data_IF_127379972100
#
_entry.id   IF_127379972100
#
_cell.length_a   1.000
_cell.length_b   1.000
_cell.length_c   1.000
_cell.angle_alpha   90.00
_cell.angle_beta   90.00
_cell.angle_gamma   90.00
#
_symmetry.space_group_name_H-M   'P 1'
#
loop_
_entity.id
_entity.type
_entity.pdbx_description
1 polymer ?
#
# COMPACT_ATOMS: atom_id res chain seq x y z
N UNK A 1 -1.26 -4.17 -9.45
CA UNK A 1 -0.88 -4.89 -8.11
C UNK A 1 -0.59 -6.66 -8.45
N UNK A 2 0.31 -7.28 -7.79
CA UNK A 2 0.28 -8.66 -8.13
C UNK A 2 1.85 -9.15 -7.79
N UNK A 3 2.54 -10.14 -7.50
CA UNK A 3 3.11 -10.83 -7.59
C UNK A 3 4.76 -10.09 -7.99
N UNK A 4 6.20 -10.59 -7.21
CA UNK A 4 6.94 -10.51 -8.12
C UNK A 4 7.10 -11.39 -9.86
N UNK A 5 7.72 -10.52 -11.04
CA UNK A 5 7.90 -11.19 -12.14
C UNK A 5 6.51 -10.56 -12.95
N UNK A 6 5.66 -10.51 -12.52
CA UNK A 6 4.75 -9.65 -13.32
C UNK A 6 4.77 -8.86 -14.19
N UNK A 7 5.99 -7.87 -14.20
CA UNK A 7 5.90 -6.67 -15.19
C UNK A 7 4.66 -5.50 -14.01
N UNK A 8 4.73 -5.55 -13.13
CA UNK A 8 4.17 -4.18 -12.37
C UNK A 8 4.47 -3.23 -13.05
N UNK A 9 6.24 -2.62 -13.04
CA UNK A 9 6.98 -1.66 -13.34
C UNK A 9 6.48 -1.36 -14.45
N UNK A 10 6.48 -2.40 -15.56
CA UNK A 10 6.12 -2.25 -16.73
C UNK A 10 4.79 -1.49 -16.90
N UNK A 11 3.99 -2.04 -16.60
CA UNK A 11 2.59 -1.23 -16.50
C UNK A 11 2.33 -0.09 -16.24
N UNK A 12 2.87 0.00 -14.88
CA UNK A 12 2.84 1.26 -14.38
C UNK A 12 3.53 2.33 -15.22
N UNK A 13 4.32 2.22 -15.85
CA UNK A 13 5.46 3.43 -16.51
C UNK A 13 4.42 3.28 -17.61
N UNK A 14 3.72 2.42 -18.52
CA UNK A 14 2.98 2.55 -19.84
C UNK A 14 2.02 2.71 -19.42
N UNK A 15 0.91 2.88 -18.40
CA UNK A 15 0.04 3.59 -17.58
C UNK A 15 0.10 5.31 -17.61
N UNK A 16 1.73 5.10 -16.40
CA UNK A 16 1.49 6.70 -16.34
C UNK A 16 1.99 7.76 -17.53
N UNK A 17 2.53 7.07 -18.48
CA UNK A 17 2.55 8.04 -20.20
C UNK A 17 1.44 8.23 -20.85
N UNK A 18 0.51 6.55 -20.91
CA UNK A 18 -0.84 7.21 -21.31
C UNK A 18 -1.74 7.87 -20.89
N UNK A 19 -1.52 7.81 -19.40
CA UNK A 19 -2.61 8.81 -18.84
C UNK A 19 -2.11 10.33 -18.20
N UNK A 20 -1.14 10.65 -18.52
CA UNK A 20 0.04 11.82 -18.38
C UNK A 20 -0.35 11.85 -16.67
N UNK A 21 0.07 10.58 -15.98
CA UNK A 21 -0.28 10.97 -14.35
C UNK A 21 1.28 10.42 -14.19
N UNK A 22 1.96 11.15 -12.78
CA UNK A 22 3.20 10.61 -12.08
C UNK A 22 3.07 9.06 -11.79
N UNK A 23 4.45 8.35 -11.62
CA UNK A 23 4.40 7.02 -11.33
C UNK A 23 5.47 7.30 -10.31
N UNK A 24 4.81 5.99 -9.20
CA UNK A 24 5.61 6.37 -8.03
C UNK A 24 5.49 4.53 -8.10
N UNK A 25 7.04 4.15 -7.68
CA UNK A 25 7.53 2.77 -7.53
C UNK A 25 7.46 2.64 -6.09
N UNK A 26 6.38 1.79 -5.67
CA UNK A 26 6.90 1.06 -4.28
C UNK A 26 7.61 0.91 -3.62
N UNK A 27 8.62 0.00 -4.56
CA UNK A 27 9.74 -0.87 -3.94
C UNK A 27 10.77 0.35 -3.55
N UNK A 28 10.82 1.07 -4.32
CA UNK A 28 11.83 2.70 -3.12
C UNK A 28 11.23 3.40 -2.28
N UNK A 29 9.96 3.19 -1.69
CA UNK A 29 9.86 3.39 -0.58
C UNK A 29 9.79 2.77 0.43
N UNK A 30 10.67 1.84 0.74
CA UNK A 30 10.68 0.60 1.40
C UNK A 30 11.98 0.85 2.54
N UNK A 31 11.27 0.96 3.70
CA UNK A 31 12.54 1.23 4.85
C UNK A 31 13.70 0.88 4.80
N UNK A 32 14.96 1.02 5.09
CA UNK A 32 16.23 0.30 4.78
C UNK A 32 16.09 -0.86 5.75
N UNK A 33 15.78 -0.94 7.13
CA UNK A 33 15.14 -2.47 7.45
C UNK A 33 14.54 -3.61 7.07
N UNK A 34 13.71 -3.02 5.95
CA UNK A 34 12.94 -3.88 5.36
C UNK A 34 13.83 -4.27 3.79
N UNK A 35 14.35 -3.61 3.70
CA UNK A 35 15.66 -3.65 2.14
C UNK A 35 16.55 -4.43 2.96
N UNK A 36 16.79 -4.58 3.87
CA UNK A 36 18.24 -5.69 4.65
C UNK A 36 17.43 -7.08 4.81
N UNK A 37 16.26 -7.18 5.27
CA UNK A 37 15.68 -8.17 5.38
C UNK A 37 15.45 -9.09 3.94
N UNK A 38 15.04 -8.39 3.14
CA UNK A 38 15.03 -9.02 1.51
C UNK A 38 15.96 -8.88 1.09
N UNK A 39 17.30 -8.56 1.26
CA UNK A 39 18.34 -9.04 0.55
C UNK A 39 19.25 -9.92 1.32
N UNK A 40 18.89 -10.65 2.38
CA UNK A 40 18.90 -11.61 3.36
C UNK A 40 18.12 -12.90 2.82
N UNK A 41 17.43 -12.33 2.09
CA UNK A 41 16.16 -14.07 2.00
C UNK A 41 14.96 -13.71 2.29
N UNK A 42 15.17 -12.87 3.24
CA UNK A 42 13.96 -13.29 4.48
C UNK A 42 12.67 -12.43 4.07
N UNK A 43 11.60 -13.01 3.87
CA UNK A 43 10.50 -12.25 3.88
C UNK A 43 9.75 -11.30 4.79
N UNK A 44 9.26 -10.29 4.03
CA UNK A 44 8.41 -9.22 5.26
C UNK A 44 7.81 -9.72 5.37
N UNK A 45 6.98 -9.75 6.80
CA UNK A 45 5.85 -9.69 7.78
C UNK A 45 4.90 -8.68 7.93
N UNK A 46 3.81 -8.76 8.14
CA UNK A 46 2.50 -7.59 7.79
C UNK A 46 3.21 -6.06 8.49
N UNK A 47 4.27 -6.69 9.86
CA UNK A 47 4.06 -5.59 10.61
C UNK A 47 5.61 -4.66 9.72
N UNK A 48 6.55 -5.09 8.82
CA UNK A 48 7.19 -4.60 8.32
C UNK A 48 6.51 -4.18 7.29
N UNK A 49 5.62 -4.58 6.45
CA UNK A 49 5.00 -3.86 5.62
C UNK A 49 3.75 -2.84 5.83
N UNK A 50 3.30 -3.08 6.65
CA UNK A 50 2.04 -1.77 7.20
C UNK A 50 2.69 -0.68 7.21
N UNK A 51 3.99 -0.04 8.10
CA UNK A 51 4.42 1.40 7.82
C UNK A 51 4.64 1.40 6.64
N UNK A 52 5.33 0.69 5.76
CA UNK A 52 5.03 1.01 4.32
C UNK A 52 4.36 1.10 3.47
N UNK A 53 3.28 0.38 3.72
CA UNK A 53 1.77 0.64 2.99
C UNK A 53 1.13 2.22 3.34
N UNK A 54 1.49 2.53 4.27
CA UNK A 54 0.76 4.07 4.72
C UNK A 54 1.80 5.15 4.51
N UNK A 55 2.99 4.80 4.10
CA UNK A 55 3.88 5.52 3.52
C UNK A 55 3.68 6.09 2.34
N UNK A 56 3.68 4.72 1.34
CA UNK A 56 2.96 4.63 -0.05
C UNK A 56 1.55 5.75 -0.06
N UNK A 57 0.74 5.44 1.29
CA UNK A 57 -0.53 6.42 0.97
C UNK A 57 -0.42 7.64 1.15
N UNK A 58 0.41 7.60 1.64
CA UNK A 58 0.72 9.50 2.01
C UNK A 58 1.45 9.69 0.87
N UNK A 59 2.51 9.26 0.20
CA UNK A 59 3.03 9.93 -1.19
C UNK A 59 2.03 10.51 -2.25
N UNK A 60 1.11 9.28 -2.38
CA UNK A 60 -0.37 9.45 -3.13
C UNK A 60 -1.36 10.73 -2.25
N UNK A 61 -1.59 10.73 -1.33
CA UNK A 61 -1.96 12.14 -1.31
C UNK A 61 -1.29 13.32 -1.51
N UNK A 62 -0.44 13.22 -0.89
CA UNK A 62 1.19 14.34 -0.81
C UNK A 62 0.57 15.00 -2.74
N UNK A 63 0.98 13.99 -3.51
CA UNK A 63 1.13 13.98 -5.07
C UNK A 63 -0.03 14.36 -5.87
N UNK A 64 -1.52 14.21 -5.43
CA UNK A 64 -2.59 14.60 -5.68
C UNK A 64 -2.85 16.19 -5.24
N UNK A 65 -2.82 15.85 -3.85
CA UNK A 65 -2.46 17.54 -3.55
C UNK A 65 -1.98 18.50 -3.90
N UNK A 66 -0.87 18.22 -4.58
CA UNK A 66 -0.22 18.91 -5.07
C UNK A 66 -0.49 19.17 -6.25
N UNK A 67 -1.22 18.05 -7.50
CA UNK A 67 -2.00 18.10 -8.27
C UNK A 67 -3.35 18.76 -8.37
N UNK A 68 -3.56 19.38 -7.22
CA UNK A 68 -5.09 20.32 -7.01
C UNK A 68 -4.57 21.41 -6.90
N UNK A 69 -3.83 21.63 -6.00
CA UNK A 69 -2.94 23.31 -5.82
C UNK A 69 -2.29 24.08 -6.80
N UNK A 70 -1.72 23.20 -8.01
CA UNK A 70 -1.32 23.76 -9.05
C UNK A 70 -2.13 24.82 -9.67
N UNK A 71 -1.76 26.08 -10.20
CA UNK A 71 -2.54 26.58 -10.71
C UNK A 71 -3.18 26.47 -12.46
N UNK A 72 -3.04 25.75 -12.65
CA UNK A 72 -2.86 25.17 -14.34
C UNK A 72 -4.45 24.79 -14.51
N UNK A 73 -5.56 25.65 -15.05
CA UNK A 73 -6.68 25.82 -14.89
C UNK A 73 -7.18 25.12 -15.57
N UNK A 74 -6.86 23.77 -16.44
CA UNK A 74 -6.39 22.57 -17.46
C UNK A 74 -7.71 21.87 -16.59
N UNK A 75 -8.66 21.21 -17.22
CA UNK A 75 -9.68 20.09 -17.01
C UNK A 75 -8.65 18.88 -17.04
N UNK A 76 -7.52 18.34 -16.58
CA UNK A 76 -6.81 17.45 -16.42
C UNK A 76 -7.34 16.53 -15.72
N UNK A 77 -7.30 15.05 -15.85
CA UNK A 77 -7.20 13.81 -14.47
C UNK A 77 -6.29 14.25 -13.43
N UNK A 78 -6.18 14.37 -12.20
CA UNK A 78 -5.55 14.24 -11.40
C UNK A 78 -5.74 12.95 -10.70
N UNK A 79 -4.57 12.54 -10.71
CA UNK A 79 -4.12 11.23 -9.86
C UNK A 79 -2.48 11.18 -9.58
N UNK A 80 -2.31 9.20 -9.30
CA UNK A 80 -1.09 9.23 -9.51
C UNK A 80 -1.03 7.49 -9.78
N UNK A 81 -0.04 6.90 -10.49
CA UNK A 81 0.28 5.89 -10.81
C UNK A 81 1.38 4.77 -9.94
N UNK A 82 0.80 3.83 -9.08
CA UNK A 82 1.48 3.19 -8.22
C UNK A 82 2.21 1.23 -8.63
N UNK A 83 3.51 1.58 -8.29
CA UNK A 83 3.46 -0.04 -8.51
C UNK A 83 4.06 -0.32 -7.32
N UNK A 84 2.86 -1.68 -6.84
CA UNK A 84 2.97 -2.06 -5.74
C UNK A 84 2.31 -3.48 -5.49
N UNK A 85 2.88 -4.44 -4.61
CA UNK A 85 1.89 -5.50 -4.50
C UNK A 85 1.08 -5.98 -3.66
N UNK A 86 0.63 -5.50 -3.54
CA UNK A 86 -0.52 -5.25 -1.96
C UNK A 86 -1.66 -6.62 -2.20
N UNK A 87 -0.45 -7.35 -1.62
CA UNK A 87 -0.82 -8.84 -1.99
C UNK A 87 -2.34 -9.47 -1.20
N UNK A 88 -2.47 -8.52 0.10
CA UNK A 88 -3.69 -8.95 0.58
C UNK A 88 -4.51 -7.70 0.88
N UNK A 89 -6.05 -8.28 1.07
CA UNK A 89 -6.93 -7.60 1.21
C UNK A 89 -6.38 -6.11 1.96
N UNK A 90 -6.62 -6.34 3.25
CA UNK A 90 -6.02 -5.59 4.18
C UNK A 90 -4.75 -4.18 3.84
N UNK A 91 -3.78 -4.65 2.83
CA UNK A 91 -3.08 -3.75 2.33
C UNK A 91 -3.67 -3.01 1.47
N UNK A 92 -4.52 -3.53 0.53
CA UNK A 92 -5.17 -2.72 -0.12
C UNK A 92 -6.44 -1.72 0.56
N UNK A 93 -6.89 -1.97 1.47
CA UNK A 93 -7.81 -1.44 2.32
C UNK A 93 -6.66 -0.31 2.92
N UNK A 94 -5.88 -0.14 3.36
CA UNK A 94 -4.78 0.81 3.78
C UNK A 94 -4.44 1.70 2.75
N UNK A 95 -4.36 0.95 0.99
CA UNK A 95 -3.76 2.04 -0.03
C UNK A 95 -5.04 2.71 -0.49
N UNK A 96 -6.19 2.48 0.00
CA UNK A 96 -7.65 2.93 -0.16
C UNK A 96 -7.99 3.66 0.93
N UNK A 97 -6.99 4.15 1.69
CA UNK A 97 -6.76 5.30 3.10
C UNK A 97 -8.44 4.36 3.82
N UNK A 98 -8.58 3.20 3.93
CA UNK A 98 -9.46 2.85 4.94
C UNK A 98 -8.86 2.53 6.28
N UNK A 99 -9.59 2.17 7.14
CA UNK A 99 -9.28 1.98 8.81
C UNK A 99 -8.37 0.98 8.77
N UNK A 100 -7.19 0.41 9.11
CA UNK A 100 -6.81 -0.99 9.48
C UNK A 100 -7.78 -1.69 10.36
N UNK A 101 -8.22 -3.10 9.80
CA UNK A 101 -8.96 -3.89 10.81
C UNK A 101 -8.12 -3.89 11.91
N UNK A 102 -8.88 -4.09 12.71
CA UNK A 102 -8.32 -4.21 14.77
C UNK A 102 -7.33 -5.25 14.00
N UNK A 103 -5.73 -5.56 14.98
CA UNK A 103 -5.46 -6.69 14.82
C UNK A 103 -5.60 -7.46 15.75
N UNK A 104 -5.99 -8.70 15.37
CA UNK A 104 -6.20 -9.87 15.97
C UNK A 104 -5.50 -9.91 17.25
N UNK A 105 -5.92 -9.79 17.99
CA UNK A 105 -5.45 -9.45 19.53
C UNK A 105 -4.48 -10.20 19.81
N UNK A 106 -3.13 -10.25 20.13
CA UNK A 106 -2.38 -10.87 21.01
C UNK A 106 -2.63 -12.13 21.92
N UNK A 107 -3.43 -13.16 21.05
CA UNK A 107 -3.82 -13.80 22.72
C UNK A 107 -3.83 -13.79 23.81
N UNK A 108 -4.21 -13.10 24.74
CA UNK A 108 -3.71 -13.10 25.69
C UNK A 108 -3.77 -14.80 25.95
N UNK A 109 -2.80 -15.15 26.47
CA UNK A 109 -2.88 -17.06 26.87
C UNK A 109 -2.76 -16.52 28.29
N UNK A 110 -4.03 -17.31 28.74
CA UNK A 110 -4.61 -17.09 29.70
C UNK A 110 -4.01 -17.53 30.98
N UNK A 111 -2.74 -16.68 31.10
CA UNK A 111 -1.97 -17.10 32.52
C UNK A 111 -2.83 -17.23 33.51
N UNK A 112 -3.42 -18.77 33.79
CA UNK A 112 -3.57 -19.17 34.78
C UNK A 112 -2.91 -18.91 35.52
N UNK A 113 -3.26 -18.01 37.21
CA UNK A 113 -2.06 -18.49 38.14
C UNK A 113 -2.36 -19.69 38.79
N UNK A 114 -0.72 -20.03 39.11
CA UNK A 114 -0.84 -21.25 39.78
C UNK A 114 -1.06 -21.31 41.00
N UNK A 115 -1.83 -22.22 41.99
CA UNK A 115 -2.16 -22.49 43.05
C UNK A 115 -1.60 -22.16 44.26
N UNK A 116 -1.82 -20.71 45.32
CA UNK A 116 -1.12 -20.48 46.29
C UNK A 116 -1.28 -21.72 46.85
N UNK A 117 -0.05 -22.03 47.53
CA UNK A 117 0.22 -22.71 48.69
C UNK A 117 1.35 -22.31 49.50
N UNK A 118 1.33 -22.09 50.47
CA UNK A 118 2.58 -21.84 51.82
C UNK A 118 3.49 -20.41 51.97
N UNK A 119 2.64 -19.77 52.61
CA UNK A 119 3.29 -19.20 53.97
C UNK A 119 4.58 -18.76 54.11
N UNK A 120 5.15 -17.62 54.60
CA UNK A 120 6.46 -17.12 55.37
C UNK A 120 6.70 -16.05 55.67
N UNK A 121 5.89 -15.18 56.51
CA UNK A 121 6.70 -14.21 57.50
C UNK A 121 7.16 -12.91 56.81
N UNK A 122 6.76 -12.05 57.32
CA UNK A 122 7.47 -10.34 57.16
C UNK A 122 8.38 -10.92 58.02
N UNK A 123 9.14 -9.34 58.37
CA UNK A 123 8.87 -8.22 58.30
C UNK A 123 9.91 -7.31 57.95
N UNK A 124 10.27 -5.89 58.04
CA UNK A 124 10.69 -4.80 58.26
C UNK A 124 10.75 -3.47 57.29
N UNK A 125 9.84 -2.39 57.52
CA UNK A 125 10.53 -1.07 57.57
C UNK A 125 11.60 -0.02 56.98
N UNK A 126 10.95 0.94 56.07
CA UNK A 126 11.06 2.31 56.83
C UNK A 126 10.40 3.15 55.63
N UNK A 127 9.52 4.28 56.00
CA UNK A 127 9.18 5.08 55.02
C UNK A 127 10.07 6.21 55.32
N UNK A 128 9.87 6.91 53.73
CA UNK A 128 10.02 7.98 53.63
C UNK A 128 9.59 8.93 52.51
N UNK A 129 8.26 9.50 53.12
CA UNK A 129 7.13 10.87 52.49
C UNK A 129 8.58 12.11 52.06
N UNK A 130 8.53 12.12 50.30
CA UNK A 130 9.18 13.86 50.31
C UNK A 130 7.89 14.35 49.26
N UNK A 131 7.15 14.71 50.19
CA UNK A 131 6.21 16.30 49.41
C UNK A 131 7.01 17.14 48.72
N UNK A 132 6.33 17.52 47.08
CA UNK A 132 7.02 18.37 46.70
C UNK A 132 5.53 18.89 45.95
N UNK A 133 5.17 20.43 46.13
CA UNK A 133 4.27 21.14 46.33
C UNK A 133 3.88 21.42 44.42
N UNK A 134 2.59 21.14 44.31
CA UNK A 134 1.58 21.37 43.09
C UNK A 134 2.13 23.05 42.97
N UNK A 135 2.76 23.20 41.64
CA UNK A 135 2.65 24.53 40.81
C UNK A 135 1.76 24.73 39.86
N UNK A 136 0.56 25.36 40.10
CA UNK A 136 -0.61 25.27 39.29
C UNK A 136 -0.19 26.63 38.11
N UNK A 137 0.08 26.12 36.79
CA UNK A 137 0.03 27.37 35.74
C UNK A 137 -1.09 27.25 35.09
N UNK A 138 -1.51 28.56 34.24
CA UNK A 138 -2.98 28.12 33.66
C UNK A 138 -3.20 27.50 32.34
N UNK A 139 -3.60 27.13 32.07
CA UNK A 139 -4.38 26.17 30.53
C UNK A 139 -4.02 27.46 29.14
N UNK A 140 -2.51 27.59 29.18
CA UNK A 140 -2.21 28.18 27.60
C UNK A 140 -3.92 27.89 26.19
N UNK A 141 -4.48 28.60 26.46
CA UNK A 141 -5.27 28.83 25.51
C UNK A 141 -4.79 28.33 24.35
N UNK A 142 -5.18 27.22 23.89
CA UNK A 142 -4.79 26.97 22.32
C UNK A 142 -5.74 27.80 21.41
N UNK A 143 -4.66 27.85 21.07
CA UNK A 143 -5.23 28.86 19.39
C UNK A 143 -5.62 27.59 18.63
N UNK A 144 -6.82 28.22 17.78
CA UNK A 144 -7.16 27.20 16.68
C UNK A 144 -6.23 26.64 15.71
N UNK A 145 -6.01 25.17 15.94
CA UNK A 145 -5.01 24.92 14.34
C UNK A 145 -5.56 25.27 13.21
N UNK A 146 -4.09 25.94 12.55
CA UNK A 146 -4.38 26.30 11.32
C UNK A 146 -5.36 24.63 10.18
N UNK A 147 -5.97 25.10 9.61
CA UNK A 147 -7.11 24.41 8.75
C UNK A 147 -6.72 23.34 8.19
N UNK A 148 -6.54 21.50 8.91
CA UNK A 148 -6.11 20.93 8.41
C UNK A 148 -6.69 20.71 6.76
N UNK A 149 -6.00 20.90 5.43
CA UNK A 149 -6.80 20.97 4.47
C UNK A 149 -7.29 19.99 4.23
N UNK A 150 -8.55 19.74 3.93
CA UNK A 150 -9.14 18.57 3.98
C UNK A 150 -8.72 17.33 2.63
N UNK A 151 -8.54 15.87 2.48
CA UNK A 151 -7.62 15.23 1.98
C UNK A 151 -8.87 14.97 1.22
N UNK A 152 -8.57 15.37 -0.55
CA UNK A 152 -9.49 14.87 -1.43
C UNK A 152 -9.94 13.42 -1.29
N UNK A 153 -11.18 13.16 -1.43
CA UNK A 153 -11.42 11.72 -1.51
C UNK A 153 -10.76 11.14 -2.79
N UNK A 154 -9.85 10.43 -2.54
CA UNK A 154 -9.36 9.45 -3.51
C UNK A 154 -9.89 8.46 -4.09
N UNK A 155 -10.49 7.80 -5.07
CA UNK A 155 -10.77 6.87 -5.94
C UNK A 155 -9.34 5.94 -6.08
N UNK A 156 -9.74 4.72 -5.23
CA UNK A 156 -8.30 3.80 -6.05
C UNK A 156 -8.85 2.87 -6.64
N UNK A 157 -7.91 2.37 -8.39
CA UNK A 157 -8.20 0.97 -8.78
C UNK A 157 -7.19 0.49 -8.36
N UNK A 158 -7.33 -1.22 -8.78
CA UNK A 158 -6.22 -1.91 -8.45
C UNK A 158 -6.17 -2.81 -9.94
N UNK A 159 -5.10 -2.73 -10.60
CA UNK A 159 -4.93 -3.54 -12.02
C UNK A 159 -4.01 -4.61 -11.36
N UNK A 160 -4.89 -5.74 -10.95
CA UNK A 160 -4.67 -6.82 -10.77
C UNK A 160 -4.07 -7.63 -11.72
N UNK A 161 -2.18 -8.10 -12.00
CA UNK A 161 -1.58 -8.39 -12.79
C UNK A 161 -1.63 -10.00 -12.22
N UNK A 162 -2.34 -11.32 -13.11
CA UNK A 162 -2.28 -12.28 -12.62
C UNK A 162 -1.83 -13.72 -13.82
N UNK A 163 -1.27 -14.52 -13.95
CA UNK A 163 -1.00 -15.42 -14.79
C UNK A 163 -0.38 -16.87 -14.08
N UNK A 164 -0.35 -17.97 -14.81
CA UNK A 164 0.33 -19.13 -14.41
C UNK A 164 1.31 -18.90 -13.53
N UNK A 165 1.24 -19.74 -12.31
CA UNK A 165 3.07 -19.60 -11.96
C UNK A 165 4.32 -20.37 -12.87
N UNK A 166 3.96 -21.30 -13.45
CA UNK A 166 5.15 -21.92 -14.15
C UNK A 166 5.38 -20.58 -15.41
N UNK A 167 4.77 -19.37 -15.70
CA UNK A 167 5.01 -18.24 -16.38
C UNK A 167 5.97 -17.66 -15.54
N UNK A 168 5.37 -17.36 -14.22
CA UNK A 168 6.42 -16.47 -13.30
C UNK A 168 7.51 -16.53 -13.04
N UNK A 169 7.73 -17.69 -12.72
CA UNK A 169 8.89 -19.14 -12.40
C UNK A 169 9.94 -18.89 -13.51
N UNK A 170 9.53 -18.85 -14.80
CA UNK A 170 10.00 -19.29 -16.01
C UNK A 170 10.85 -17.36 -16.33
N UNK A 171 9.85 -15.98 -15.79
CA UNK A 171 10.19 -15.14 -16.25
C UNK A 171 11.25 -14.78 -14.96
N UNK A 172 11.40 -15.36 -13.98
CA UNK A 172 12.26 -14.70 -12.70
C UNK A 172 13.46 -15.40 -13.38
N UNK A 173 13.48 -16.61 -13.93
CA UNK A 173 14.85 -17.11 -14.35
C UNK A 173 15.51 -16.48 -15.18
N UNK A 174 14.49 -16.00 -16.37
CA UNK A 174 15.25 -15.76 -17.24
C UNK A 174 15.89 -13.69 -16.92
N UNK A 175 15.78 -13.54 -15.58
CA UNK A 175 15.96 -12.25 -15.49
C UNK A 175 17.07 -12.39 -14.73
N UNK A 176 18.11 -11.61 -16.07
CA UNK A 176 19.77 -11.00 -15.25
C UNK A 176 19.78 -10.81 -13.94
N UNK A 177 20.71 -10.55 -13.08
CA UNK A 177 20.85 -10.04 -11.69
C UNK A 177 19.71 -9.61 -10.66
N UNK A 178 18.76 -10.41 -10.37
CA UNK A 178 17.62 -10.25 -9.81
C UNK A 178 18.07 -11.56 -8.22
N UNK A 179 18.15 -10.40 -7.20
CA UNK A 179 18.68 -11.24 -5.89
C UNK A 179 17.38 -11.74 -5.61
N UNK A 180 16.04 -11.60 -5.99
CA UNK A 180 14.86 -12.30 -5.65
C UNK A 180 14.89 -13.50 -5.91
N UNK A 181 14.94 -14.73 -4.77
CA UNK A 181 14.85 -15.88 -5.35
C UNK A 181 13.31 -16.84 -5.59
N UNK A 182 13.11 -17.31 -6.09
CA UNK A 182 12.32 -18.93 -6.17
C UNK A 182 11.27 -18.81 -5.29
N UNK A 183 12.16 -19.15 -3.85
CA UNK A 183 11.59 -18.82 -2.65
C UNK A 183 10.41 -17.68 -2.11
N UNK A 184 11.11 -16.20 -2.50
CA UNK A 184 10.25 -15.35 -2.42
C UNK A 184 8.98 -15.07 -3.16
N UNK A 185 9.11 -15.64 -4.53
CA UNK A 185 8.11 -15.88 -5.31
C UNK A 185 7.03 -17.04 -4.50
N UNK A 186 7.13 -17.81 -3.68
CA UNK A 186 6.68 -18.86 -3.08
C UNK A 186 5.95 -18.34 -2.15
N UNK A 187 6.39 -17.67 -1.44
CA UNK A 187 5.80 -16.73 -0.25
C UNK A 187 4.73 -15.83 -0.52
N UNK A 188 4.98 -15.29 -1.60
CA UNK A 188 4.48 -14.12 -2.11
C UNK A 188 2.53 -14.61 -2.69
N UNK A 189 2.93 -16.22 -3.16
CA UNK A 189 2.01 -16.72 -4.04
C UNK A 189 1.14 -17.07 -2.80
N UNK A 190 1.67 -17.56 -1.59
CA UNK A 190 1.12 -18.17 -0.40
C UNK A 190 0.35 -17.42 0.14
N UNK A 191 0.63 -16.40 0.35
CA UNK A 191 -0.04 -15.11 0.77
C UNK A 191 -0.90 -14.08 -0.16
N UNK A 192 -0.84 -14.25 -1.55
CA UNK A 192 -1.81 -13.89 -2.38
C UNK A 192 -3.19 -14.02 -1.73
N UNK A 193 -4.20 -13.20 -1.07
CA UNK A 193 -5.60 -13.24 -1.61
C UNK A 193 -6.17 -12.37 -2.76
N UNK A 194 -6.50 -13.34 -3.66
CA UNK A 194 -6.86 -13.19 -4.89
C UNK A 194 -8.14 -12.02 -4.74
N UNK A 195 -8.21 -10.56 -5.61
CA UNK A 195 -9.14 -9.85 -4.84
C UNK A 195 -10.33 -9.85 -6.26
N UNK A 196 -9.82 -10.83 -7.16
CA UNK A 196 -11.09 -11.11 -7.88
C UNK A 196 -12.61 -12.06 -7.35
N UNK A 197 -11.93 -12.91 -6.42
CA UNK A 197 -12.97 -14.06 -5.70
C UNK A 197 -13.41 -13.23 -4.29
N UNK A 198 -13.16 -12.36 -4.14
CA UNK A 198 -13.58 -11.43 -2.98
C UNK A 198 -15.02 -10.39 -3.52
N UNK A 199 -14.91 -9.98 -4.21
CA UNK A 199 -15.53 -8.90 -5.23
C UNK A 199 -15.29 -7.65 -4.68
N UNK A 200 -14.03 -7.38 -4.58
CA UNK A 200 -13.36 -6.10 -4.21
C UNK A 200 -13.86 -5.10 -5.31
N UNK A 201 -14.44 -3.77 -4.64
CA UNK A 201 -14.82 -3.16 -5.75
C UNK A 201 -13.42 -2.34 -5.74
N UNK A 202 -12.86 -1.69 -7.72
CA UNK A 202 -12.16 -0.87 -8.62
C UNK A 202 -11.19 -2.10 -8.76
N UNK A 203 -11.33 -3.18 -8.58
CA UNK A 203 -10.38 -4.35 -8.88
C UNK A 203 -10.35 -4.58 -10.53
N UNK A 204 -9.17 -4.32 -11.21
CA UNK A 204 -9.27 -4.64 -12.95
C UNK A 204 -8.17 -5.85 -12.95
N UNK A 205 -8.68 -6.80 -13.30
CA UNK A 205 -8.10 -8.18 -13.75
C UNK A 205 -7.14 -8.00 -15.43
N UNK A 206 -5.88 -7.78 -15.28
CA UNK A 206 -5.36 -8.59 -16.30
C UNK A 206 -4.16 -9.26 -16.67
N UNK A 207 -4.22 -10.24 -17.54
CA UNK A 207 -2.99 -11.03 -17.77
C UNK A 207 -1.88 -10.79 -18.20
N UNK A 208 -1.08 -11.61 -17.59
CA UNK A 208 0.97 -11.10 -17.66
C UNK A 208 1.10 -12.20 -19.48
N UNK A 209 -0.32 -12.64 -20.02
CA UNK A 209 -0.05 -12.80 -21.01
C UNK A 209 -0.32 -12.14 -22.02
N UNK A 210 -0.98 -10.52 -21.81
CA UNK A 210 -1.33 -9.97 -23.14
C UNK A 210 -0.04 -9.09 -23.16
N UNK A 211 0.10 -7.99 -24.16
CA UNK A 211 0.94 -7.15 -24.65
C UNK A 211 0.71 -6.35 -23.61
N UNK A 212 1.44 -5.25 -23.48
CA UNK A 212 1.53 -4.13 -21.88
C UNK A 212 0.89 -3.19 -22.85
N UNK A 213 0.37 -2.76 -24.00
CA UNK A 213 -0.88 -2.10 -24.80
C UNK A 213 -2.25 -2.38 -24.47
N UNK A 214 -2.52 -3.85 -24.61
CA UNK A 214 -3.62 -4.95 -24.19
C UNK A 214 -3.94 -4.25 -22.60
N UNK A 215 -3.16 -5.14 -21.88
CA UNK A 215 -3.65 -4.37 -20.56
C UNK A 215 -3.55 -2.86 -20.68
N UNK A 216 -3.10 -1.70 -20.83
CA UNK A 216 -3.13 -0.44 -20.52
C UNK A 216 -4.00 -0.11 -21.12
N UNK A 217 -4.90 -0.90 -22.43
CA UNK A 217 -6.69 -0.65 -22.59
C UNK A 217 -7.29 -1.17 -21.73
N UNK A 218 -7.52 -2.50 -21.07
CA UNK A 218 -8.11 -3.06 -20.10
C UNK A 218 -8.40 -2.32 -19.02
N UNK A 219 -7.18 -1.42 -18.52
CA UNK A 219 -7.46 -0.90 -17.79
C UNK A 219 -8.00 0.91 -17.33
N UNK A 220 -7.83 1.13 -18.67
CA UNK A 220 -8.46 2.31 -18.94
C UNK A 220 -10.03 2.24 -18.59
N UNK A 221 -10.17 1.25 -19.46
CA UNK A 221 -12.09 0.73 -19.82
C UNK A 221 -12.11 0.56 -18.18
N UNK A 222 -12.17 -0.41 -17.56
CA UNK A 222 -12.08 -0.64 -16.45
C UNK A 222 -12.65 0.48 -15.57
N UNK A 223 -11.58 1.80 -15.15
CA UNK A 223 -11.48 2.85 -14.98
C UNK A 223 -12.66 3.74 -15.67
N UNK A 224 -12.61 4.12 -16.82
CA UNK A 224 -13.86 5.04 -17.38
C UNK A 224 -15.37 4.05 -17.15
N UNK A 225 -15.40 2.97 -16.67
CA UNK A 225 -16.50 1.84 -16.39
C UNK A 225 -16.96 2.42 -15.16
N UNK A 226 -16.05 2.70 -14.71
CA UNK A 226 -16.36 3.05 -13.08
C UNK A 226 -16.54 4.76 -13.03
N UNK A 227 -17.41 5.21 -14.11
CA UNK A 227 -17.60 6.83 -13.93
C UNK A 227 -16.54 7.86 -13.86
N UNK A 228 -15.37 7.23 -14.07
CA UNK A 228 -13.96 8.26 -13.58
C UNK A 228 -13.72 8.74 -15.31
N UNK A 229 -14.18 9.71 -15.65
CA UNK A 229 -13.68 10.49 -17.10
C UNK A 229 -12.20 10.46 -16.87
N UNK A 230 -11.39 9.89 -18.21
CA UNK A 230 -10.13 9.91 -18.18
C UNK A 230 -10.22 10.73 -20.01
N UNK A 231 -9.58 11.57 -20.25
CA UNK A 231 -8.74 12.29 -21.00
C UNK A 231 -8.45 11.47 -21.94
N UNK A 232 -8.51 11.61 -23.24
CA UNK A 232 -8.00 11.12 -24.21
C UNK A 232 -6.42 12.12 -24.80
N UNK A 233 -5.74 11.67 -24.64
CA UNK A 233 -4.04 12.33 -24.94
C UNK A 233 -4.40 12.34 -26.51
N UNK A 234 -3.49 13.58 -26.97
CA UNK A 234 -3.91 14.29 -28.39
C UNK A 234 -2.99 12.80 -29.29
N UNK A 235 -1.94 12.24 -28.72
CA UNK A 235 -1.53 10.84 -29.26
C UNK A 235 -2.13 9.88 -29.65
N UNK A 236 -3.17 9.76 -28.86
CA UNK A 236 -4.41 8.65 -28.87
C UNK A 236 -5.62 9.05 -29.98
N UNK A 237 -6.05 10.63 -30.37
CA UNK A 237 -6.70 11.00 -30.95
C UNK A 237 -6.04 10.87 -32.31
N UNK A 238 -4.93 11.09 -32.76
CA UNK A 238 -4.34 10.56 -33.88
C UNK A 238 -4.07 8.88 -34.40
N UNK A 239 -4.10 8.10 -33.40
CA UNK A 239 -3.91 6.53 -33.29
C UNK A 239 -5.02 6.40 -33.82
N UNK A 240 -6.10 6.20 -33.37
CA UNK A 240 -7.70 5.78 -33.61
C UNK A 240 -8.78 7.01 -33.41
N UNK A 241 -8.78 7.63 -34.82
CA UNK A 241 -9.83 9.15 -35.13
C UNK A 241 -11.16 8.09 -34.85
N UNK A 242 -12.29 8.54 -34.37
CA UNK A 242 -13.70 8.24 -33.36
C UNK A 242 -14.31 8.34 -35.26
N UNK A 243 -14.71 6.56 -35.82
CA UNK A 243 -15.69 6.57 -36.97
C UNK A 243 -17.03 7.11 -36.32
#
# INVERSE_FOLDING_TARGET
MGVSGTGKSTLGTALSQSLSLPYIEGDDLHPPANIAKMSNGTPLDDGDREPWLRLIRRRVEESVAGQIQGKDGEERLKGVIVGCSSLKRYYRDILRGLPAPPKPGNGEAAHTPPPESLRGASPGTLAAAVSSSASSSPPCRASPNPTTPSIPKIKTFFAFISGPPSLLYARMEARPGHFMKASMLDSQLAVLEDPTTTGEEGVIRVSIEDATEVQVEKVREGVRGSGVGLIRTEREAEAYPRS
#
